data_IF_981612472356
#
_entry.id   IF_981612472356
#
_cell.length_a   1.000
_cell.length_b   1.000
_cell.length_c   1.000
_cell.angle_alpha   90.00
_cell.angle_beta   90.00
_cell.angle_gamma   90.00
#
_symmetry.space_group_name_H-M   'P 1'
#
loop_
_entity.id
_entity.type
_entity.pdbx_description
1 polymer ?
#
# COMPACT_ATOMS: atom_id res chain seq x y z
N UNK A 1 -12.74 -31.72 -16.61
CA UNK A 1 -12.34 -31.98 -15.31
C UNK A 1 -11.02 -30.79 -15.68
N UNK A 2 -10.35 -31.20 -16.15
CA UNK A 2 -8.79 -31.05 -16.17
C UNK A 2 -8.70 -29.41 -16.91
N UNK A 3 -9.94 -28.76 -17.34
CA UNK A 3 -9.72 -27.36 -17.66
C UNK A 3 -10.28 -26.69 -16.35
N UNK A 4 -11.29 -27.30 -15.81
CA UNK A 4 -11.51 -26.15 -14.66
C UNK A 4 -10.23 -25.87 -13.54
N UNK A 5 -9.52 -26.93 -13.12
CA UNK A 5 -9.02 -27.60 -12.35
C UNK A 5 -7.32 -26.51 -12.44
N UNK A 6 -7.05 -26.46 -14.23
CA UNK A 6 -5.89 -25.64 -14.67
C UNK A 6 -6.21 -24.17 -14.55
N UNK A 7 -7.59 -23.56 -14.98
CA UNK A 7 -7.91 -22.86 -14.93
C UNK A 7 -7.55 -22.31 -13.23
N UNK A 8 -8.21 -22.72 -12.58
CA UNK A 8 -8.26 -22.27 -11.10
C UNK A 8 -6.62 -22.40 -10.52
N UNK A 9 -5.51 -22.80 -10.97
CA UNK A 9 -4.45 -22.93 -11.15
C UNK A 9 -3.43 -22.28 -11.24
N UNK A 10 -4.22 -21.37 -12.94
CA UNK A 10 -3.66 -20.42 -13.67
C UNK A 10 -3.67 -19.60 -12.67
N UNK A 11 -5.17 -19.29 -12.24
CA UNK A 11 -5.40 -17.96 -11.62
C UNK A 11 -4.58 -17.57 -10.05
N UNK A 12 -4.53 -18.92 -9.46
CA UNK A 12 -4.01 -18.88 -8.03
C UNK A 12 -2.10 -18.35 -8.59
N UNK A 13 -1.63 -18.88 -9.10
CA UNK A 13 -0.09 -18.56 -9.77
C UNK A 13 -0.40 -17.09 -10.27
N UNK A 14 -1.20 -16.95 -10.60
CA UNK A 14 -1.68 -14.96 -11.31
C UNK A 14 -1.44 -14.37 -10.07
N UNK A 15 -2.40 -14.73 -8.87
CA UNK A 15 -2.85 -13.79 -7.99
C UNK A 15 -1.33 -14.06 -7.33
N UNK A 16 -0.82 -15.21 -6.81
CA UNK A 16 0.21 -15.36 -5.75
C UNK A 16 1.67 -14.25 -6.38
N UNK A 17 1.68 -14.36 -8.19
CA UNK A 17 2.51 -13.89 -8.90
C UNK A 17 2.57 -12.02 -8.27
N UNK A 18 1.09 -11.76 -8.36
CA UNK A 18 0.68 -10.64 -8.22
C UNK A 18 0.97 -10.07 -6.63
N UNK A 19 1.21 -11.08 -5.64
CA UNK A 19 1.23 -10.66 -4.31
C UNK A 19 2.64 -10.18 -4.11
N UNK A 20 3.44 -11.29 -4.85
CA UNK A 20 4.88 -10.46 -4.86
C UNK A 20 4.94 -9.18 -5.09
N UNK A 21 5.03 -9.10 -6.81
CA UNK A 21 5.42 -7.98 -7.52
C UNK A 21 4.52 -6.71 -6.63
N UNK A 22 3.22 -6.96 -5.73
CA UNK A 22 3.09 -5.99 -4.79
C UNK A 22 3.70 -5.55 -3.55
N UNK A 23 4.02 -6.69 -3.14
CA UNK A 23 5.15 -6.28 -1.75
C UNK A 23 5.99 -5.66 -2.14
N UNK A 24 6.92 -5.74 -3.42
CA UNK A 24 7.62 -3.91 -3.65
C UNK A 24 7.51 -3.55 -4.34
N UNK A 25 5.64 -2.94 -4.64
CA UNK A 25 5.59 -1.54 -5.01
C UNK A 25 5.37 -0.62 -3.99
N UNK A 26 5.95 0.48 -3.83
CA UNK A 26 5.78 1.37 -3.00
C UNK A 26 5.12 2.40 -3.08
N UNK A 27 4.31 2.69 -2.23
CA UNK A 27 3.96 4.22 -2.26
C UNK A 27 4.17 5.28 -0.94
N UNK A 28 4.82 6.25 -1.44
CA UNK A 28 4.92 7.45 -1.11
C UNK A 28 3.82 8.48 -0.07
N UNK A 29 3.85 8.86 1.06
CA UNK A 29 2.72 10.01 1.79
C UNK A 29 3.70 10.90 2.66
N UNK A 30 3.15 11.93 2.57
CA UNK A 30 4.01 13.23 3.42
C UNK A 30 2.88 13.81 4.19
N UNK A 31 3.72 14.56 4.67
CA UNK A 31 2.76 15.54 6.02
C UNK A 31 3.79 16.54 6.32
N UNK A 32 3.20 17.96 6.91
CA UNK A 32 3.50 18.90 6.41
C UNK A 32 4.86 19.79 6.25
N UNK A 33 3.76 19.68 4.90
CA UNK A 33 4.68 20.05 3.75
C UNK A 33 5.81 19.61 3.14
N UNK A 34 5.64 18.22 3.49
CA UNK A 34 6.60 17.22 2.97
C UNK A 34 8.23 16.97 3.89
N UNK A 35 8.05 17.60 5.17
CA UNK A 35 8.72 18.11 6.42
C UNK A 35 8.81 16.29 6.65
N UNK A 36 7.66 15.35 6.53
CA UNK A 36 8.51 14.08 7.20
C UNK A 36 7.51 12.81 6.11
N UNK A 37 8.41 12.27 5.56
CA UNK A 37 7.98 11.55 4.28
C UNK A 37 7.78 9.74 5.04
N UNK A 38 6.85 9.17 4.58
CA UNK A 38 6.19 8.10 4.88
C UNK A 38 6.30 6.65 3.64
N UNK A 39 7.09 6.22 3.67
CA UNK A 39 7.50 4.87 2.17
C UNK A 39 6.38 3.97 2.67
N UNK A 40 5.67 3.22 2.18
CA UNK A 40 5.20 1.90 2.96
C UNK A 40 4.83 1.01 1.50
N UNK A 41 5.02 -0.49 1.95
CA UNK A 41 4.88 -1.37 0.41
C UNK A 41 3.22 -1.93 0.49
N UNK A 42 3.37 -2.66 -0.58
CA UNK A 42 2.12 -3.62 -1.07
C UNK A 42 1.41 -4.58 0.36
N UNK A 43 3.02 -5.07 1.76
CA UNK A 43 2.60 -5.83 2.50
C UNK A 43 2.02 -5.26 3.67
N UNK A 44 1.91 -3.99 3.34
CA UNK A 44 1.71 -2.71 4.76
C UNK A 44 2.38 -2.91 5.61
N UNK A 45 3.89 -2.69 5.44
CA UNK A 45 4.86 -2.74 6.21
C UNK A 45 5.47 -0.83 5.97
N UNK A 46 5.90 -0.58 6.41
CA UNK A 46 6.46 0.53 6.51
C UNK A 46 7.70 0.75 6.05
N UNK A 47 8.55 0.98 5.01
CA UNK A 47 10.02 0.67 4.60
C UNK A 47 10.94 2.16 4.90
N UNK A 48 10.48 2.96 5.38
CA UNK A 48 11.36 4.18 5.73
C UNK A 48 10.61 5.49 5.89
N UNK A 49 10.91 6.27 7.52
CA UNK A 49 10.65 7.27 7.33
C UNK A 49 11.59 8.46 7.52
N UNK A 50 11.05 9.64 6.51
CA UNK A 50 12.38 10.59 6.49
C UNK A 50 11.89 11.99 7.21
N UNK A 51 12.75 12.48 7.80
CA UNK A 51 12.42 13.46 8.75
C UNK A 51 13.77 14.68 8.32
N UNK A 52 12.96 15.99 8.33
CA UNK A 52 13.56 17.19 7.67
C UNK A 52 14.13 17.23 9.10
N UNK A 53 15.49 17.88 9.46
CA UNK A 53 15.58 18.24 10.74
C UNK A 53 14.95 19.66 11.02
N UNK A 54 14.44 20.29 10.24
CA UNK A 54 13.55 21.36 10.87
C UNK A 54 11.74 20.64 11.44
N UNK A 55 11.57 19.81 11.14
CA UNK A 55 10.56 19.54 11.83
C UNK A 55 10.86 19.07 13.27
N UNK A 56 12.09 18.60 13.99
CA UNK A 56 12.61 17.82 14.75
C UNK A 56 12.96 18.92 15.80
N UNK A 57 11.90 19.19 17.14
CA UNK A 57 11.70 20.69 17.67
C UNK A 57 12.05 19.92 19.19
N UNK A 58 12.74 19.92 19.79
CA UNK A 58 12.58 19.49 20.79
C UNK A 58 11.79 19.75 22.08
N UNK A 59 11.29 21.24 21.48
CA UNK A 59 10.41 22.02 22.24
C UNK A 59 8.83 21.80 22.01
N UNK A 60 8.90 21.02 20.91
CA UNK A 60 7.38 20.45 19.98
C UNK A 60 7.40 18.93 19.03
N UNK A 61 7.62 17.96 19.95
CA UNK A 61 7.52 16.92 20.29
C UNK A 61 6.29 16.58 19.52
N UNK A 62 5.33 16.92 20.16
CA UNK A 62 4.14 16.33 19.99
C UNK A 62 3.45 16.71 18.85
N UNK A 63 3.66 18.12 17.88
CA UNK A 63 3.98 17.90 16.51
C UNK A 63 4.34 17.17 15.36
N UNK A 64 5.78 17.12 15.97
CA UNK A 64 6.11 15.60 15.45
C UNK A 64 5.88 14.39 15.26
N UNK A 65 5.28 14.37 16.53
CA UNK A 65 4.54 12.62 16.64
C UNK A 65 3.05 12.68 15.99
N UNK A 66 2.38 13.85 15.55
CA UNK A 66 1.23 14.08 15.11
C UNK A 66 1.92 13.52 13.53
N UNK A 67 2.54 14.88 12.87
CA UNK A 67 3.27 14.39 11.29
C UNK A 67 3.46 13.35 11.04
N UNK A 68 4.58 12.59 12.03
CA UNK A 68 4.59 11.11 12.00
C UNK A 68 3.57 10.77 11.74
N UNK A 69 2.44 10.30 12.57
CA UNK A 69 0.94 9.71 12.77
C UNK A 69 0.28 9.78 11.21
N UNK A 70 0.01 10.86 10.84
CA UNK A 70 -0.66 11.59 9.66
C UNK A 70 -0.24 10.73 8.44
N UNK A 71 1.19 10.94 8.38
CA UNK A 71 1.85 10.62 6.97
C UNK A 71 2.03 8.82 7.12
N UNK A 72 2.19 8.26 8.35
CA UNK A 72 2.02 6.56 8.75
C UNK A 72 0.75 6.31 8.38
N UNK A 73 -0.16 6.86 8.57
CA UNK A 73 -1.84 6.46 7.99
C UNK A 73 -2.12 6.53 6.80
N UNK A 74 -1.60 7.67 6.63
CA UNK A 74 -1.63 8.26 4.70
C UNK A 74 -1.06 6.71 3.95
N UNK A 75 0.17 6.68 4.23
CA UNK A 75 0.52 5.97 3.35
C UNK A 75 0.36 4.14 3.43
N UNK A 76 0.13 3.80 4.45
CA UNK A 76 -0.96 2.82 4.85
C UNK A 76 -2.04 3.04 3.73
N UNK A 77 -2.75 3.38 4.18
CA UNK A 77 -4.08 3.70 3.46
C UNK A 77 -4.03 3.42 1.78
N UNK A 78 -2.69 4.37 1.09
CA UNK A 78 -2.07 4.90 -0.21
C UNK A 78 -1.87 3.36 -0.59
N UNK A 79 -1.37 2.15 0.18
CA UNK A 79 -0.70 0.79 -0.21
C UNK A 79 -1.79 -0.25 0.04
N UNK A 80 -3.09 0.24 0.85
CA UNK A 80 -4.10 -0.81 0.33
C UNK A 80 -5.00 -0.14 -0.64
N UNK A 81 -5.30 1.10 -1.39
CA UNK A 81 -5.41 1.62 -2.23
C UNK A 81 -5.03 0.96 -3.20
N UNK A 82 -3.68 0.65 -3.18
CA UNK A 82 -3.28 0.09 -4.43
C UNK A 82 -2.95 -0.66 -4.93
N UNK A 83 -2.96 -1.79 -3.49
CA UNK A 83 -3.39 -3.49 -3.64
C UNK A 83 -4.73 -3.63 -4.18
N UNK A 84 -5.71 -3.42 -3.81
CA UNK A 84 -7.32 -3.03 -4.10
C UNK A 84 -7.34 -2.86 -5.62
N UNK A 85 -6.62 -2.08 -6.13
CA UNK A 85 -6.73 -1.31 -7.33
C UNK A 85 -6.14 -2.59 -8.00
N UNK A 86 -5.22 -3.01 -7.57
CA UNK A 86 -4.37 -4.01 -8.55
C UNK A 86 -5.01 -5.57 -8.52
N UNK A 87 -5.90 -6.14 -7.16
CA UNK A 87 -6.53 -6.80 -7.26
C UNK A 87 -8.04 -6.59 -8.16
N UNK A 88 -8.46 -5.29 -7.90
CA UNK A 88 -9.33 -5.28 -9.04
C UNK A 88 -9.11 -4.97 -10.56
N UNK A 89 -8.36 -5.19 -10.82
CA UNK A 89 -7.85 -5.24 -12.37
C UNK A 89 -7.57 -7.12 -12.42
N UNK A 90 -7.19 -7.37 -11.76
CA UNK A 90 -7.02 -9.16 -11.85
C UNK A 90 -8.82 -9.58 -12.24
N UNK A 91 -9.48 -9.21 -11.14
CA UNK A 91 -11.44 -9.83 -10.64
C UNK A 91 -11.92 -9.22 -11.80
N UNK A 92 -11.40 -7.67 -12.40
CA UNK A 92 -12.41 -7.09 -13.12
C UNK A 92 -12.97 -7.58 -14.39
N UNK A 93 -11.97 -8.36 -15.15
CA UNK A 93 -12.29 -8.99 -16.60
C UNK A 93 -13.00 -10.60 -16.41
N UNK A 94 -13.88 -10.71 -14.75
CA UNK A 94 -14.58 -11.71 -14.64
C UNK A 94 -16.04 -11.58 -14.67
N UNK A 95 -16.39 -9.98 -14.65
CA UNK A 95 -17.99 -9.11 -14.01
C UNK A 95 -18.50 -10.51 -13.75
N UNK A 96 -18.38 -9.57 -12.19
CA UNK A 96 -19.60 -10.00 -10.88
C UNK A 96 -20.33 -9.81 -11.11
N UNK A 97 -21.34 -10.50 -10.76
CA UNK A 97 -22.63 -9.87 -10.75
C UNK A 97 -23.00 -9.37 -9.31
N UNK A 98 -23.31 -8.50 -8.91
CA UNK A 98 -23.82 -8.36 -7.39
C UNK A 98 -22.23 -7.87 -6.47
N UNK A 99 -21.58 -7.87 -7.43
CA UNK A 99 -20.66 -6.69 -6.94
C UNK A 99 -20.16 -5.27 -6.60
N UNK A 100 -21.46 -5.20 -7.13
CA UNK A 100 -21.40 -3.24 -7.49
C UNK A 100 -22.34 -2.23 -6.30
#
# INVERSE_FOLDING_TARGET
MSSMMKQAQKLQKKMLKMQEELATKTVEATAGGGMVKVIANGSQKIEAITLEPEVVDPEDIEMLQDLILAATNDALNKSQEMVSAQMGKLTGGMNIPGMM
#
